data_IF_700904118036
#
_entry.id   IF_700904118036
#
_cell.length_a   1.000
_cell.length_b   1.000
_cell.length_c   1.000
_cell.angle_alpha   90.00
_cell.angle_beta   90.00
_cell.angle_gamma   90.00
#
_symmetry.space_group_name_H-M   'P 1'
#
loop_
_entity.id
_entity.type
_entity.pdbx_description
1 polymer ?
#
# COMPACT_ATOMS: atom_id res chain seq x y z
N UNK A 1 -12.59 -13.86 27.95
CA UNK A 1 -11.79 -12.94 27.74
C UNK A 1 -10.65 -13.87 25.62
N UNK A 2 -11.36 -12.84 25.09
CA UNK A 2 -11.07 -13.13 23.82
C UNK A 2 -9.80 -12.39 23.39
N UNK A 3 -9.03 -13.30 23.35
CA UNK A 3 -7.54 -13.15 22.99
C UNK A 3 -7.52 -12.61 21.59
N UNK A 4 -7.05 -11.16 21.45
CA UNK A 4 -6.25 -10.81 19.93
C UNK A 4 -5.93 -11.79 18.89
N UNK A 5 -6.49 -11.96 17.66
CA UNK A 5 -5.74 -12.72 16.84
C UNK A 5 -4.67 -12.04 16.82
N UNK A 6 -3.26 -13.35 16.60
CA UNK A 6 -2.20 -12.86 15.78
C UNK A 6 -2.54 -11.96 14.33
N UNK A 7 -1.47 -11.19 14.25
CA UNK A 7 -1.61 -10.22 13.18
C UNK A 7 -0.81 -11.47 12.18
N UNK A 8 -1.40 -11.94 11.03
CA UNK A 8 -0.46 -12.38 9.98
C UNK A 8 0.26 -11.55 8.98
N UNK A 9 1.47 -11.50 8.31
CA UNK A 9 1.66 -10.71 7.39
C UNK A 9 0.90 -11.49 5.88
N UNK A 10 0.29 -10.63 5.35
CA UNK A 10 0.26 -11.27 3.84
C UNK A 10 1.31 -11.78 3.34
N UNK A 11 0.79 -12.73 2.61
CA UNK A 11 2.14 -14.15 2.32
C UNK A 11 2.02 -13.72 0.23
N UNK A 12 1.10 -12.92 -0.15
CA UNK A 12 1.10 -11.86 -1.42
C UNK A 12 0.70 -10.40 -1.53
N UNK A 13 1.35 -9.72 -1.34
CA UNK A 13 0.87 -8.44 -1.74
C UNK A 13 0.80 -7.68 -2.76
N UNK A 14 -0.22 -6.99 -2.90
CA UNK A 14 -0.78 -6.34 -4.57
C UNK A 14 0.66 -5.39 -4.88
N UNK A 15 0.81 -4.69 -3.85
CA UNK A 15 1.59 -2.95 -4.08
C UNK A 15 3.09 -4.00 -3.39
N UNK A 16 3.99 -3.09 -4.10
CA UNK A 16 5.52 -3.36 -3.41
C UNK A 16 5.84 -2.17 -2.12
N UNK A 17 5.66 -2.38 -1.29
CA UNK A 17 5.89 -2.09 -0.26
C UNK A 17 6.93 -0.18 -0.34
N UNK A 18 7.85 -0.94 -0.67
CA UNK A 18 9.05 -0.45 -0.87
C UNK A 18 8.81 1.21 -2.27
N UNK A 19 8.14 0.55 -3.10
CA UNK A 19 7.98 1.55 -4.38
C UNK A 19 6.39 2.46 -4.25
N UNK A 20 6.20 2.11 -3.11
CA UNK A 20 4.96 2.95 -2.64
C UNK A 20 5.19 4.19 -1.31
N UNK A 21 6.17 3.70 -0.92
CA UNK A 21 7.23 4.70 0.20
C UNK A 21 7.84 5.78 -0.58
N UNK A 22 8.86 5.00 -1.62
CA UNK A 22 9.76 5.94 -2.60
C UNK A 22 8.73 7.26 -3.61
N UNK A 23 7.57 6.43 -4.27
CA UNK A 23 6.62 7.35 -4.49
C UNK A 23 6.19 8.41 -4.05
N UNK A 24 5.92 8.24 -2.53
CA UNK A 24 5.11 9.23 -1.70
C UNK A 24 6.08 10.02 -1.69
N UNK A 25 7.66 9.64 -0.99
CA UNK A 25 9.14 10.86 -0.72
C UNK A 25 9.24 11.65 -2.29
N UNK A 26 9.01 10.92 -3.25
CA UNK A 26 9.20 12.14 -4.43
C UNK A 26 7.97 12.58 -4.61
N UNK A 27 6.88 12.52 -4.22
CA UNK A 27 5.43 13.77 -4.03
C UNK A 27 5.47 14.17 -3.31
N UNK A 28 6.78 14.35 -2.05
CA UNK A 28 6.92 15.25 -1.30
C UNK A 28 6.25 15.01 -0.20
N UNK A 29 4.83 14.03 0.14
CA UNK A 29 3.92 13.98 0.61
C UNK A 29 4.01 13.33 1.93
N UNK A 30 3.51 13.26 3.24
CA UNK A 30 3.82 13.09 4.41
C UNK A 30 2.73 11.93 4.24
N UNK A 31 2.96 10.52 5.12
CA UNK A 31 2.26 9.89 5.52
C UNK A 31 0.29 10.13 5.54
N UNK A 32 0.46 11.15 6.53
CA UNK A 32 -0.54 11.50 6.86
C UNK A 32 -1.68 12.50 5.69
N UNK A 33 -0.98 12.96 5.29
CA UNK A 33 -1.31 13.37 3.81
C UNK A 33 -1.79 12.95 2.56
N UNK A 34 -1.10 11.87 2.62
CA UNK A 34 -1.38 10.91 1.55
C UNK A 34 -2.60 10.35 1.70
N UNK A 35 -2.71 9.62 2.93
CA UNK A 35 -3.81 9.13 3.73
C UNK A 35 -5.21 10.17 3.47
N UNK A 36 -4.66 11.60 4.15
CA UNK A 36 -5.98 12.49 3.85
C UNK A 36 -6.26 12.21 2.39
N UNK A 37 -5.68 12.63 1.42
CA UNK A 37 -6.19 12.77 -0.09
C UNK A 37 -6.88 11.33 -0.55
N UNK A 38 -6.75 10.27 -0.44
CA UNK A 38 -7.50 8.69 -0.81
C UNK A 38 -8.45 8.36 0.49
N UNK A 39 -8.43 9.36 1.59
CA UNK A 39 -9.68 9.22 2.59
C UNK A 39 -9.63 7.89 3.01
N UNK A 40 -8.16 7.47 3.64
CA UNK A 40 -8.05 6.24 4.85
C UNK A 40 -7.42 6.82 5.62
N UNK A 41 -7.05 6.12 6.66
CA UNK A 41 -6.40 6.20 7.95
C UNK A 41 -4.94 6.30 7.39
N UNK A 42 -3.61 7.35 8.50
CA UNK A 42 -2.66 6.99 8.70
C UNK A 42 -1.89 5.98 8.67
N UNK A 43 -2.59 5.14 9.72
CA UNK A 43 -1.72 3.59 10.45
C UNK A 43 -1.98 3.17 9.48
N UNK A 44 -3.22 2.86 8.57
CA UNK A 44 -3.86 2.46 7.73
C UNK A 44 -2.75 2.27 6.45
N UNK A 45 -2.22 3.33 5.72
CA UNK A 45 -1.22 3.98 5.01
C UNK A 45 0.29 2.97 5.40
N UNK A 46 0.74 3.40 6.54
CA UNK A 46 1.72 2.75 7.36
C UNK A 46 1.97 1.15 7.42
N UNK A 47 1.16 0.79 7.70
CA UNK A 47 0.46 -0.82 7.40
C UNK A 47 0.60 -1.21 6.02
N UNK A 48 0.22 -0.69 4.51
CA UNK A 48 0.04 -0.39 3.28
C UNK A 48 1.98 -0.59 2.86
N UNK A 49 2.31 0.71 3.58
CA UNK A 49 4.03 0.77 3.18
C UNK A 49 5.06 0.15 4.06
N UNK A 50 4.62 -0.35 5.14
CA UNK A 50 5.02 -1.71 5.68
C UNK A 50 4.91 -3.39 5.25
N UNK A 51 4.08 -3.25 4.54
CA UNK A 51 3.50 -4.87 3.99
C UNK A 51 2.58 -5.33 4.93
N UNK A 52 2.58 -4.99 6.11
CA UNK A 52 1.43 -5.83 7.33
C UNK A 52 0.44 -5.63 6.15
N UNK A 53 -0.50 -4.96 5.72
CA UNK A 53 -1.34 -4.73 5.27
C UNK A 53 -1.46 -4.85 4.02
N UNK A 54 -2.32 -6.13 2.71
CA UNK A 54 -2.50 -5.65 1.51
C UNK A 54 -3.46 -4.55 1.20
N UNK A 55 -3.13 -3.60 0.33
CA UNK A 55 -3.64 -2.68 -0.02
C UNK A 55 -4.88 -3.15 -1.62
N UNK A 56 -6.04 -2.84 -1.24
CA UNK A 56 -7.13 -3.36 -2.53
C UNK A 56 -6.74 -2.75 -3.12
N UNK A 57 -7.11 -3.40 -4.40
CA UNK A 57 -7.22 -2.75 -5.94
C UNK A 57 -7.85 -1.23 -5.87
N UNK A 58 -8.61 -1.29 -5.52
CA UNK A 58 -9.50 0.24 -5.84
C UNK A 58 -8.12 1.03 -4.97
N UNK A 59 -7.72 0.90 -3.43
CA UNK A 59 -6.75 1.69 -2.85
C UNK A 59 -5.71 1.69 -3.64
N UNK A 60 -4.94 0.50 -3.75
CA UNK A 60 -3.82 1.17 -4.96
C UNK A 60 -4.17 1.83 -6.28
N UNK A 61 -5.19 1.71 -6.89
CA UNK A 61 -5.55 3.44 -7.56
C UNK A 61 -5.70 4.49 -7.41
N UNK A 62 -6.03 4.42 -6.05
CA UNK A 62 -6.26 5.51 -5.71
C UNK A 62 -5.01 6.66 -5.12
N UNK A 63 -4.02 5.42 -4.62
CA UNK A 63 -2.81 5.88 -4.70
C UNK A 63 -1.81 6.26 -5.59
N UNK A 64 -2.18 5.58 -6.60
CA UNK A 64 -1.30 5.48 -7.97
C UNK A 64 -1.60 7.45 -8.24
N UNK A 65 -3.17 7.22 -8.75
CA UNK A 65 -3.93 8.59 -8.36
C UNK A 65 -3.07 9.96 -7.87
N UNK A 66 -2.80 9.30 -6.56
CA UNK A 66 -2.72 11.02 -5.52
C UNK A 66 -1.44 11.23 -5.54
N UNK A 67 -0.26 10.04 -6.18
CA UNK A 67 0.64 10.45 -6.72
C UNK A 67 1.34 10.63 -7.65
N UNK A 68 0.09 10.71 -8.81
CA UNK A 68 0.23 10.80 -9.90
C UNK A 68 1.30 10.11 -10.43
N UNK A 69 1.56 8.56 -10.40
CA UNK A 69 2.12 7.37 -10.66
C UNK A 69 1.41 6.50 -11.69
N UNK A 70 1.94 5.72 -12.25
CA UNK A 70 1.58 4.75 -12.75
C UNK A 70 0.99 3.37 -12.21
N UNK A 71 -0.01 2.69 -12.12
CA UNK A 71 -0.04 1.49 -10.96
C UNK A 71 0.85 0.68 -10.87
N UNK A 72 1.21 0.76 -12.17
CA UNK A 72 2.63 -0.81 -12.55
C UNK A 72 3.85 -0.54 -12.20
N UNK A 73 3.95 0.93 -11.61
CA UNK A 73 5.11 1.42 -10.34
C UNK A 73 5.53 1.05 -9.39
N UNK A 74 3.73 0.90 -8.86
CA UNK A 74 3.18 0.41 -7.87
C UNK A 74 3.08 -0.75 -7.10
N UNK A 75 2.66 -1.70 -8.16
CA UNK A 75 2.40 -2.96 -7.96
C UNK A 75 3.67 -3.75 -7.75
N UNK A 76 3.65 -4.62 -7.20
CA UNK A 76 4.18 -5.96 -7.16
C UNK A 76 4.54 -6.65 -8.21
N UNK A 77 5.14 -6.91 -8.97
CA UNK A 77 5.33 -7.44 -10.12
C UNK A 77 5.16 -9.37 -9.64
N UNK A 78 3.88 -9.72 -10.08
CA UNK A 78 3.33 -10.76 -10.22
C UNK A 78 4.05 -11.28 -10.72
N UNK A 79 5.23 -12.27 -10.06
CA UNK A 79 5.81 -13.61 -10.49
C UNK A 79 4.42 -13.76 -11.53
N UNK A 80 4.03 -13.76 -12.27
CA UNK A 80 2.92 -14.85 -12.62
C UNK A 80 3.17 -16.42 -12.69
N UNK A 81 2.41 -17.18 -11.46
CA UNK A 81 2.71 -18.47 -11.29
C UNK A 81 1.95 -19.11 -12.67
N UNK A 82 3.26 -19.72 -13.28
CA UNK A 82 2.63 -20.62 -14.46
C UNK A 82 2.42 -21.80 -14.48
N UNK A 83 1.19 -21.92 -14.46
CA UNK A 83 0.20 -22.91 -14.43
C UNK A 83 1.47 -24.55 -14.45
#
# INVERSE_FOLDING_TARGET
MTRPRPRTRPRHLHQEPEAVTWAREKAGLTKRALARQIGISEVLMGEIESGWRNATPTNLAKIAQALNCPLVALERKRATVTA
#
